data_IF_404140847967
#
_entry.id   IF_404140847967
#
_cell.length_a   1.000
_cell.length_b   1.000
_cell.length_c   1.000
_cell.angle_alpha   90.00
_cell.angle_beta   90.00
_cell.angle_gamma   90.00
#
_symmetry.space_group_name_H-M   'P 1'
#
loop_
_entity.id
_entity.type
_entity.pdbx_description
1 polymer ?
#
# COMPACT_ATOMS: atom_id res chain seq x y z
N UNK A 1 6.74 23.05 -6.69
CA UNK A 1 6.51 22.15 -6.02
C UNK A 1 7.11 21.44 -4.94
N UNK A 2 5.85 20.40 -4.37
CA UNK A 2 6.34 20.13 -3.11
C UNK A 2 5.76 18.40 -3.26
N UNK A 3 6.65 17.52 -2.07
CA UNK A 3 6.09 16.41 -1.99
C UNK A 3 5.87 15.92 -0.56
N UNK A 4 5.04 15.05 -0.08
CA UNK A 4 4.24 14.68 0.84
C UNK A 4 4.17 13.65 0.75
N UNK A 5 4.57 13.09 2.43
CA UNK A 5 4.59 11.69 3.12
C UNK A 5 3.77 11.93 4.74
N UNK A 6 2.83 12.83 4.82
CA UNK A 6 2.59 13.27 6.16
C UNK A 6 1.21 12.75 6.29
N UNK A 7 0.74 11.34 5.58
CA UNK A 7 -0.80 10.91 5.60
C UNK A 7 -0.35 9.48 5.87
N UNK A 8 -1.18 8.44 5.84
CA UNK A 8 -1.56 7.17 6.55
C UNK A 8 -0.65 6.72 5.33
N UNK A 9 -0.02 5.14 5.53
CA UNK A 9 1.20 4.78 5.06
C UNK A 9 2.48 5.39 4.13
N UNK A 10 2.10 6.42 4.33
CA UNK A 10 3.48 7.88 3.79
C UNK A 10 4.51 7.16 4.15
N UNK A 11 5.60 7.35 3.10
CA UNK A 11 7.12 6.99 3.48
C UNK A 11 7.86 7.25 2.33
N UNK A 12 8.82 8.56 2.68
CA UNK A 12 9.47 8.96 1.70
C UNK A 12 10.46 10.22 2.53
N UNK A 13 11.73 10.14 2.42
CA UNK A 13 12.86 11.15 2.13
C UNK A 13 13.01 12.34 1.07
N UNK A 14 12.80 13.22 1.64
CA UNK A 14 13.19 14.36 0.59
C UNK A 14 14.73 14.52 0.52
N UNK A 15 15.86 14.37 -0.63
CA UNK A 15 17.00 15.10 -0.62
C UNK A 15 17.06 15.98 -1.56
N UNK A 16 16.58 16.36 -2.66
CA UNK A 16 16.36 17.63 -3.70
C UNK A 16 14.96 17.22 -4.26
N UNK A 17 14.17 18.18 -4.19
CA UNK A 17 13.02 18.96 -5.30
C UNK A 17 13.30 20.57 -5.76
N UNK A 18 14.11 21.50 -5.42
CA UNK A 18 14.15 22.50 -6.51
C UNK A 18 14.42 22.35 -7.59
N UNK A 19 14.59 21.02 -8.65
CA UNK A 19 14.23 21.26 -9.36
C UNK A 19 13.26 19.95 -10.33
N UNK A 20 12.44 20.22 -10.97
CA UNK A 20 11.88 19.00 -11.84
C UNK A 20 12.68 18.04 -12.46
N UNK A 21 13.85 18.69 -12.82
CA UNK A 21 14.54 17.76 -14.02
C UNK A 21 15.70 16.66 -12.71
N UNK A 22 15.10 16.80 -11.39
CA UNK A 22 16.25 16.01 -10.67
C UNK A 22 15.80 15.84 -9.52
N UNK A 23 14.84 15.28 -8.92
CA UNK A 23 14.21 15.25 -7.71
C UNK A 23 14.74 14.33 -7.63
N UNK A 24 15.13 14.16 -6.26
CA UNK A 24 16.13 12.99 -6.00
C UNK A 24 15.84 12.54 -4.08
N UNK A 25 15.02 11.45 -3.77
CA UNK A 25 14.49 10.81 -2.63
C UNK A 25 15.24 9.65 -2.49
N UNK A 26 14.56 9.88 -1.13
CA UNK A 26 15.33 8.28 -0.30
C UNK A 26 14.50 7.27 0.58
N UNK A 27 14.37 6.32 0.82
CA UNK A 27 13.06 5.52 1.58
C UNK A 27 13.63 5.81 3.05
N UNK A 28 12.65 6.00 4.02
CA UNK A 28 13.07 5.63 5.25
C UNK A 28 13.31 4.21 5.53
N UNK A 29 14.19 4.04 7.07
CA UNK A 29 13.48 2.73 7.46
C UNK A 29 12.78 2.80 8.51
N UNK A 30 12.14 1.45 7.71
CA UNK A 30 10.91 1.03 9.41
C UNK A 30 11.65 1.34 10.57
N UNK A 31 10.33 1.60 11.26
CA UNK A 31 10.37 2.70 12.16
C UNK A 31 11.40 0.79 13.42
N UNK A 32 12.15 1.10 14.22
CA UNK A 32 12.90 0.42 15.17
C UNK A 32 13.32 -1.15 14.24
N UNK A 33 13.59 -0.90 12.61
CA UNK A 33 14.47 -2.23 12.08
C UNK A 33 15.34 -1.15 11.18
N UNK A 34 16.18 -1.85 10.42
CA UNK A 34 17.47 -1.57 9.05
C UNK A 34 16.88 -1.50 8.09
N UNK A 35 15.32 -2.29 7.65
CA UNK A 35 14.81 -3.01 6.83
C UNK A 35 14.05 -1.37 5.96
N UNK A 36 14.14 -1.47 4.55
CA UNK A 36 13.29 -0.38 4.26
C UNK A 36 12.99 -0.93 2.65
N UNK A 37 11.86 -0.56 2.17
CA UNK A 37 10.76 -0.69 1.06
C UNK A 37 9.90 0.21 0.05
N UNK A 38 9.44 -0.32 0.89
CA UNK A 38 7.46 0.37 0.93
C UNK A 38 8.22 2.16 0.64
N UNK A 39 7.79 2.84 -0.27
CA UNK A 39 7.81 3.97 -0.40
C UNK A 39 6.10 4.38 -0.30
N UNK A 40 6.09 5.57 -0.39
CA UNK A 40 4.34 5.91 -0.63
C UNK A 40 4.20 7.97 -0.61
N UNK A 41 4.24 8.22 -1.55
CA UNK A 41 4.50 9.95 -1.18
C UNK A 41 3.49 10.79 -2.29
N UNK A 42 3.36 11.99 -2.12
CA UNK A 42 2.51 12.19 -3.43
C UNK A 42 3.04 13.88 -3.42
N UNK A 43 3.09 14.26 -4.78
CA UNK A 43 3.75 15.24 -5.79
C UNK A 43 2.62 16.19 -5.80
N UNK A 44 2.81 17.47 -5.63
CA UNK A 44 2.33 18.66 -5.92
C UNK A 44 3.00 19.47 -6.87
N UNK A 45 2.69 19.74 -7.46
CA UNK A 45 3.44 21.09 -8.90
C UNK A 45 2.37 21.43 -9.85
N UNK A 46 2.73 21.73 -10.84
CA UNK A 46 2.37 22.45 -12.27
C UNK A 46 2.24 21.57 -12.98
N UNK A 47 0.81 20.59 -13.31
CA UNK A 47 0.72 19.99 -14.16
C UNK A 47 1.40 19.92 -15.86
N UNK A 48 0.96 19.25 -16.61
CA UNK A 48 1.81 19.31 -18.12
C UNK A 48 3.11 19.67 -18.34
N UNK A 49 4.00 19.81 -17.31
CA UNK A 49 5.47 19.45 -17.35
C UNK A 49 6.16 17.82 -16.63
N UNK A 50 7.12 17.81 -17.42
CA UNK A 50 8.08 16.60 -16.99
C UNK A 50 8.33 16.58 -15.92
N UNK A 51 8.89 15.66 -15.07
CA UNK A 51 9.23 15.64 -13.52
C UNK A 51 9.92 14.30 -13.64
N UNK A 52 11.79 14.70 -13.38
CA UNK A 52 12.39 13.34 -13.28
C UNK A 52 12.58 12.74 -11.97
N UNK A 53 12.34 11.86 -11.45
CA UNK A 53 12.89 11.05 -10.33
C UNK A 53 13.43 9.99 -9.81
N UNK A 54 14.68 10.02 -8.62
CA UNK A 54 15.31 9.06 -8.57
C UNK A 54 15.18 9.22 -6.89
N UNK A 55 14.73 7.71 -7.06
CA UNK A 55 14.79 7.12 -5.34
C UNK A 55 15.73 6.37 -5.43
N UNK A 56 17.54 6.90 -4.15
CA UNK A 56 18.72 6.50 -4.27
C UNK A 56 18.85 5.79 -3.05
N UNK A 57 20.21 4.90 -2.76
CA UNK A 57 20.39 4.05 -1.89
C UNK A 57 19.43 2.45 -1.94
N UNK A 58 19.17 2.06 -3.14
CA UNK A 58 18.40 0.86 -2.98
C UNK A 58 18.98 -0.10 -3.04
N UNK A 59 20.44 -0.59 -3.37
CA UNK A 59 21.30 -1.53 -3.19
C UNK A 59 21.24 -2.18 -2.12
N UNK A 60 20.73 -1.41 -1.10
CA UNK A 60 20.58 -2.29 0.64
C UNK A 60 19.50 -2.31 1.31
N UNK A 61 18.30 -1.79 0.00
CA UNK A 61 16.96 -2.46 0.40
C UNK A 61 17.19 -3.23 0.90
N UNK A 62 15.14 -4.04 1.78
CA UNK A 62 15.21 -5.38 2.14
C UNK A 62 15.25 -6.23 0.96
N UNK A 63 14.97 -5.85 -0.33
CA UNK A 63 14.91 -6.85 -1.23
C UNK A 63 15.02 -5.52 -2.82
N UNK A 64 16.86 -5.53 -2.99
CA UNK A 64 17.28 -5.34 -4.09
C UNK A 64 17.16 -5.67 -5.52
N UNK A 65 17.31 -7.03 -4.93
CA UNK A 65 16.61 -7.69 -6.48
C UNK A 65 15.00 -7.11 -6.92
N UNK A 66 14.48 -6.99 -6.24
CA UNK A 66 12.87 -6.52 -6.54
C UNK A 66 12.92 -5.23 -7.44
N UNK A 67 13.83 -4.37 -7.49
CA UNK A 67 13.75 -3.31 -8.29
C UNK A 67 13.79 -3.65 -10.04
N UNK A 68 14.50 -4.98 -10.00
CA UNK A 68 15.12 -5.33 -11.64
C UNK A 68 13.50 -5.37 -12.50
N UNK A 69 13.06 -5.15 -13.10
CA UNK A 69 12.19 -4.53 -13.93
C UNK A 69 10.62 -4.26 -13.25
N UNK A 70 10.75 -3.50 -12.32
CA UNK A 70 10.09 -2.79 -11.38
C UNK A 70 9.47 -1.73 -11.49
N UNK A 71 7.91 -1.81 -11.84
CA UNK A 71 7.37 0.03 -12.51
C UNK A 71 6.57 0.66 -11.24
N UNK A 72 6.90 1.68 -11.17
CA UNK A 72 6.23 2.76 -9.98
C UNK A 72 4.86 2.78 -10.24
N UNK A 73 3.87 2.52 -8.91
CA UNK A 73 2.89 2.82 -8.65
C UNK A 73 2.67 3.88 -8.64
N UNK A 74 1.46 4.77 -9.67
CA UNK A 74 1.02 6.26 -9.36
C UNK A 74 -0.76 6.34 -9.25
N UNK A 75 -1.34 7.14 -8.72
CA UNK A 75 -2.72 7.53 -8.92
C UNK A 75 -2.90 8.96 -8.65
N UNK A 76 -3.56 9.60 -9.23
CA UNK A 76 -4.43 10.93 -8.93
C UNK A 76 -5.40 10.86 -8.18
N UNK A 77 -6.19 9.79 -7.80
CA UNK A 77 -7.58 9.76 -6.88
C UNK A 77 -7.34 8.92 -5.95
N UNK A 78 -6.19 8.46 -5.60
CA UNK A 78 -6.27 6.74 -4.74
C UNK A 78 -7.00 5.94 -5.30
N UNK A 79 -7.64 5.86 -6.06
CA UNK A 79 -8.79 4.90 -6.27
C UNK A 79 -8.00 3.73 -7.34
N UNK A 80 -7.89 4.50 -8.60
CA UNK A 80 -7.74 4.13 -9.68
C UNK A 80 -5.64 3.76 -10.02
N UNK A 81 -5.18 2.90 -9.98
CA UNK A 81 -3.89 2.89 -9.94
C UNK A 81 -3.38 2.59 -11.15
N UNK A 82 -1.87 2.43 -11.32
CA UNK A 82 -1.34 2.60 -12.70
C UNK A 82 0.16 2.69 -12.76
N UNK A 83 0.72 2.05 -13.49
CA UNK A 83 2.68 1.58 -13.61
C UNK A 83 3.18 3.01 -14.52
N UNK A 84 4.12 3.46 -13.85
CA UNK A 84 4.79 4.39 -14.43
C UNK A 84 6.16 3.83 -14.93
N UNK A 85 6.92 3.18 -15.97
CA UNK A 85 7.95 2.75 -16.22
C UNK A 85 9.45 3.32 -15.48
N UNK A 86 10.04 2.69 -14.89
CA UNK A 86 10.93 2.45 -14.51
C UNK A 86 12.50 2.17 -14.75
N UNK A 87 13.44 2.52 -14.26
CA UNK A 87 14.55 1.92 -14.48
C UNK A 87 15.80 1.44 -13.36
N UNK A 88 16.02 0.62 -12.95
CA UNK A 88 16.88 0.39 -11.85
C UNK A 88 18.62 0.13 -12.38
N UNK A 89 19.59 0.71 -12.03
CA UNK A 89 20.45 0.83 -12.40
C UNK A 89 21.52 -0.04 -11.48
N UNK A 90 21.10 -1.04 -10.61
CA UNK A 90 21.59 -1.41 -9.35
C UNK A 90 21.75 -0.69 -8.05
N UNK A 91 21.34 0.40 -7.82
CA UNK A 91 21.51 1.35 -6.24
C UNK A 91 20.19 2.72 -6.80
N UNK A 92 20.03 3.26 -7.81
CA UNK A 92 19.02 3.81 -8.04
C UNK A 92 17.85 3.47 -8.75
N UNK A 93 16.44 4.11 -8.44
CA UNK A 93 15.45 3.37 -9.17
C UNK A 93 15.31 5.10 -9.61
N UNK A 94 15.02 4.96 -11.28
CA UNK A 94 14.55 6.44 -11.93
C UNK A 94 13.36 5.99 -12.94
N UNK A 95 13.00 7.18 -12.85
CA UNK A 95 11.46 6.96 -13.73
C UNK A 95 11.20 8.51 -14.11
N UNK A 96 10.71 8.81 -14.89
CA UNK A 96 9.77 9.85 -15.15
C UNK A 96 8.40 10.06 -15.84
N UNK A 97 7.32 11.45 -15.34
CA UNK A 97 6.40 11.47 -15.62
C UNK A 97 5.46 12.78 -16.16
N UNK A 98 4.76 12.86 -17.03
CA UNK A 98 4.06 14.26 -17.43
C UNK A 98 3.12 14.31 -16.49
N UNK A 99 2.85 14.78 -15.48
CA UNK A 99 1.44 14.59 -14.63
C UNK A 99 0.23 15.71 -15.12
N UNK A 100 -0.66 15.09 -15.51
CA UNK A 100 -1.99 15.63 -16.14
C UNK A 100 -2.53 16.39 -15.21
N UNK A 101 -2.53 16.66 -13.76
CA UNK A 101 -3.24 16.92 -12.61
C UNK A 101 -2.17 17.83 -11.60
N UNK A 102 -2.50 18.52 -11.00
CA UNK A 102 -1.37 19.55 -10.18
C UNK A 102 -0.85 18.52 -8.65
N UNK A 103 -1.73 17.34 -8.29
CA UNK A 103 -1.20 16.34 -7.75
C UNK A 103 -1.50 15.31 -8.04
N UNK A 104 -0.46 13.99 -7.35
CA UNK A 104 -0.36 12.48 -7.69
C UNK A 104 0.22 11.87 -6.92
N UNK A 105 -0.41 10.52 -6.48
CA UNK A 105 0.38 10.20 -5.81
C UNK A 105 1.42 8.92 -6.21
N UNK A 106 2.46 8.32 -5.60
CA UNK A 106 3.61 7.59 -5.92
C UNK A 106 3.23 6.13 -4.86
N UNK A 107 3.44 4.98 -4.94
CA UNK A 107 3.65 3.57 -4.06
C UNK A 107 4.43 2.79 -4.53
N UNK A 108 4.55 2.40 -3.83
CA UNK A 108 5.11 0.69 -4.44
C UNK A 108 4.42 -0.38 -4.69
N UNK A 109 3.44 -0.25 -3.78
CA UNK A 109 1.98 -0.90 -4.75
C UNK A 109 0.72 0.09 -4.41
N UNK A 110 -0.56 -0.60 -4.88
CA UNK A 110 -1.71 -0.12 -4.62
C UNK A 110 -1.90 -0.04 -2.85
N UNK A 111 -1.59 1.16 -1.93
CA UNK A 111 -1.97 1.20 -0.86
C UNK A 111 -3.29 0.70 -0.47
N UNK A 112 -3.74 0.21 0.74
CA UNK A 112 -4.70 -0.55 1.12
C UNK A 112 -5.05 0.53 2.57
N UNK A 113 -5.44 1.29 2.85
CA UNK A 113 -5.84 2.54 3.68
C UNK A 113 -6.40 1.76 5.30
N UNK A 114 -6.14 2.06 6.78
CA UNK A 114 -6.46 1.53 7.76
C UNK A 114 -8.05 1.55 8.58
N UNK A 115 -8.65 2.95 7.16
CA UNK A 115 -9.96 3.72 7.16
C UNK A 115 -10.51 2.46 6.12
N UNK A 116 -9.84 1.99 5.09
CA UNK A 116 -10.54 1.00 3.96
C UNK A 116 -10.81 -0.18 5.15
N UNK A 117 -9.81 -0.67 5.55
CA UNK A 117 -9.76 -1.64 6.70
C UNK A 117 -11.01 -1.77 7.95
N UNK A 118 -11.46 -0.96 8.04
CA UNK A 118 -12.60 -0.46 8.97
C UNK A 118 -13.45 -0.65 8.24
N UNK A 119 -13.94 0.23 7.54
CA UNK A 119 -14.96 0.02 6.38
C UNK A 119 -15.28 -1.58 5.92
N UNK A 120 -13.98 -2.31 5.51
CA UNK A 120 -14.12 -3.48 4.84
C UNK A 120 -14.68 -4.35 6.77
N UNK A 121 -14.27 -4.75 7.77
CA UNK A 121 -14.83 -5.49 8.36
C UNK A 121 -16.17 -5.13 9.27
N UNK A 122 -16.64 -3.61 8.69
CA UNK A 122 -17.68 -3.08 9.46
C UNK A 122 -19.13 -3.50 8.23
N UNK A 123 -18.32 -3.38 7.26
CA UNK A 123 -19.60 -3.92 6.18
C UNK A 123 -20.25 -5.38 6.36
N UNK A 124 -18.42 -6.31 6.26
CA UNK A 124 -18.59 -7.68 6.55
C UNK A 124 -19.20 -8.00 8.30
N UNK A 125 -19.20 -7.39 9.01
CA UNK A 125 -20.08 -7.63 10.20
C UNK A 125 -21.54 -7.27 10.30
N UNK A 126 -22.12 -6.84 9.41
CA UNK A 126 -23.56 -6.79 9.21
C UNK A 126 -24.38 -7.71 8.59
N UNK A 127 -23.58 -8.89 8.02
CA UNK A 127 -24.25 -9.75 7.19
C UNK A 127 -24.71 -10.90 8.53
N UNK A 128 -25.65 -11.25 8.21
CA UNK A 128 -26.01 -12.50 9.71
C UNK A 128 -25.24 -13.56 10.07
N UNK A 129 -24.77 -14.15 8.95
CA UNK A 129 -23.49 -15.15 9.11
C UNK A 129 -22.10 -14.64 9.76
N UNK A 130 -21.73 -13.48 10.01
CA UNK A 130 -20.41 -13.30 10.02
C UNK A 130 -20.45 -11.99 11.51
N UNK A 131 -19.33 -12.12 12.38
CA UNK A 131 -18.84 -11.74 13.29
C UNK A 131 -17.75 -11.37 13.46
N UNK A 132 -17.81 -10.02 14.08
CA UNK A 132 -16.33 -9.63 14.07
C UNK A 132 -15.99 -9.69 15.84
N UNK A 133 -15.06 -9.66 16.32
CA UNK A 133 -14.06 -9.44 16.76
C UNK A 133 -12.86 -9.15 17.08
N UNK A 134 -12.66 -8.04 18.69
CA UNK A 134 -11.06 -7.76 18.57
C UNK A 134 -10.65 -8.95 19.96
N UNK A 135 -9.66 -8.91 18.97
CA UNK A 135 -8.89 -9.89 20.14
C UNK A 135 -7.32 -9.19 21.19
N UNK A 136 -7.54 -8.10 20.51
CA UNK A 136 -6.26 -7.33 21.58
C UNK A 136 -6.25 -5.68 20.59
N UNK A 137 -5.01 -5.46 21.24
CA UNK A 137 -4.59 -4.73 20.61
C UNK A 137 -3.09 -4.52 20.21
N UNK A 138 -2.76 -3.41 19.03
CA UNK A 138 -1.34 -3.11 18.87
C UNK A 138 -0.49 -2.50 19.73
N UNK A 139 0.80 -2.14 19.23
CA UNK A 139 2.13 -1.95 19.97
C UNK A 139 1.12 -0.37 20.18
N UNK A 140 0.56 0.17 18.88
CA UNK A 140 -0.11 1.46 19.09
C UNK A 140 -1.69 1.67 19.35
N UNK A 141 -1.87 0.93 19.66
CA UNK A 141 -3.31 1.09 19.99
C UNK A 141 -4.28 0.55 19.61
N UNK A 142 -3.94 0.16 17.89
CA UNK A 142 -5.23 -0.10 17.31
C UNK A 142 -5.73 -1.59 17.21
N UNK A 143 -6.72 -2.06 16.34
CA UNK A 143 -7.62 -3.47 17.19
C UNK A 143 -7.06 -4.40 16.53
N UNK A 144 -6.60 -5.15 16.60
CA UNK A 144 -6.32 -6.93 15.93
C UNK A 144 -7.65 -7.21 15.80
N UNK A 145 -8.22 -7.27 14.60
CA UNK A 145 -9.85 -7.65 14.54
C UNK A 145 -9.72 -9.49 13.76
N UNK A 146 -10.58 -9.82 14.50
CA UNK A 146 -11.14 -11.05 13.67
C UNK A 146 -12.81 -11.57 13.11
N UNK A 147 -12.94 -11.96 12.04
CA UNK A 147 -14.04 -11.79 11.37
C UNK A 147 -13.98 -13.58 11.04
N UNK A 148 -15.22 -13.93 11.69
CA UNK A 148 -15.60 -15.16 11.47
C UNK A 148 -16.88 -15.46 10.67
N UNK A 149 -17.02 -16.38 9.75
CA UNK A 149 -18.17 -16.21 8.47
C UNK A 149 -18.49 -17.69 8.86
N UNK A 150 -19.63 -17.93 9.36
CA UNK A 150 -20.42 -18.77 9.39
C UNK A 150 -20.85 -19.52 10.68
N UNK A 151 -21.36 -20.42 10.90
CA UNK A 151 -21.73 -21.09 12.34
C UNK A 151 -20.73 -22.07 13.10
N UNK A 152 -20.05 -22.15 13.66
CA UNK A 152 -19.63 -23.71 14.13
C UNK A 152 -21.23 -24.86 14.09
N UNK A 153 -20.36 -25.66 13.60
CA UNK A 153 -21.34 -26.92 13.64
C UNK A 153 -20.40 -28.29 13.69
N UNK A 154 -20.75 -29.65 14.08
CA UNK A 154 -19.87 -30.77 14.62
C UNK A 154 -19.80 -31.34 12.72
N UNK A 155 -18.43 -31.27 12.83
CA UNK A 155 -17.88 -31.79 11.29
C UNK A 155 -17.58 -30.86 10.70
N UNK A 156 -17.34 -29.16 10.61
CA UNK A 156 -16.83 -28.60 10.24
C UNK A 156 -15.58 -28.50 10.50
N UNK A 157 -14.76 -28.08 9.47
CA UNK A 157 -13.82 -27.13 9.81
C UNK A 157 -13.48 -25.87 9.96
N UNK A 158 -12.33 -25.29 10.47
CA UNK A 158 -11.87 -24.44 11.11
C UNK A 158 -10.54 -23.95 10.60
N UNK A 159 -11.02 -23.10 8.98
CA UNK A 159 -10.06 -22.53 8.22
C UNK A 159 -9.82 -21.00 8.64
N UNK A 160 -8.48 -20.78 8.72
CA UNK A 160 -7.62 -19.45 9.09
C UNK A 160 -6.95 -19.07 8.54
N UNK A 161 -7.30 -17.73 7.71
CA UNK A 161 -6.48 -17.27 6.79
C UNK A 161 -6.30 -15.76 7.89
N UNK A 162 -4.82 -15.40 7.65
CA UNK A 162 -4.34 -14.49 7.99
C UNK A 162 -3.53 -13.70 7.15
N UNK A 163 -3.51 -12.33 6.92
CA UNK A 163 -2.70 -11.38 5.82
C UNK A 163 -1.94 -10.29 6.49
N UNK A 164 -0.65 -9.85 5.74
CA UNK A 164 -0.31 -8.55 5.74
C UNK A 164 0.73 -8.21 7.46
N UNK A 165 1.30 -9.27 7.51
CA UNK A 165 1.89 -9.37 8.80
C UNK A 165 3.48 -8.49 8.26
N UNK A 166 3.65 -8.35 6.81
CA UNK A 166 4.74 -7.66 6.86
C UNK A 166 3.42 -6.50 6.12
N UNK A 167 3.86 -4.59 6.99
CA UNK A 167 3.02 -4.10 6.69
C UNK A 167 2.93 -2.99 5.44
N UNK A 168 4.24 -3.12 4.42
CA UNK A 168 4.45 -2.79 3.03
C UNK A 168 3.45 -3.74 1.63
N UNK A 169 3.33 -5.01 2.36
CA UNK A 169 2.90 -6.19 1.60
C UNK A 169 1.20 -5.80 1.10
N UNK A 170 0.50 -4.54 0.56
CA UNK A 170 -0.62 -4.11 0.65
C UNK A 170 -1.36 -5.15 -0.13
N UNK A 171 -0.74 -5.63 -0.81
CA UNK A 171 -1.65 -6.61 -1.83
C UNK A 171 -2.43 -7.91 -1.13
N UNK A 172 -1.93 -8.14 0.12
CA UNK A 172 -2.40 -9.49 1.09
C UNK A 172 -3.88 -9.19 1.69
N UNK A 173 -3.90 -7.90 1.98
CA UNK A 173 -5.22 -7.27 1.89
C UNK A 173 -6.52 -7.01 1.06
N UNK A 174 -5.85 -6.60 0.02
CA UNK A 174 -6.74 -6.39 -1.18
C UNK A 174 -7.07 -7.99 -1.50
N UNK A 175 -6.16 -9.05 -1.55
CA UNK A 175 -6.40 -10.43 -1.40
C UNK A 175 -7.55 -10.75 -0.21
N UNK A 176 -7.71 -10.47 0.90
CA UNK A 176 -8.45 -10.42 1.86
C UNK A 176 -9.83 -9.73 1.63
N UNK A 177 -9.86 -8.87 1.40
CA UNK A 177 -11.33 -8.04 1.08
C UNK A 177 -11.90 -8.75 -0.32
N UNK A 178 -11.31 -9.16 -1.35
CA UNK A 178 -12.43 -10.51 -2.61
C UNK A 178 -12.37 -11.57 -1.50
N UNK A 179 -11.81 -12.21 -0.79
CA UNK A 179 -12.09 -13.08 -0.29
C UNK A 179 -13.83 -13.54 0.55
N UNK A 180 -13.62 -11.77 1.63
CA UNK A 180 -14.56 -11.72 2.46
C UNK A 180 -15.60 -11.27 1.77
N UNK A 181 -15.52 -10.65 0.46
CA UNK A 181 -16.55 -10.04 -0.55
C UNK A 181 -17.33 -11.40 -1.23
N UNK A 182 -16.80 -12.54 -1.38
CA UNK A 182 -17.14 -13.42 -1.78
C UNK A 182 -17.60 -14.42 -0.98
N UNK A 183 -16.63 -14.86 0.12
CA UNK A 183 -18.11 -15.54 1.13
C UNK A 183 -19.08 -14.52 2.09
N UNK A 184 -19.42 -13.65 1.67
CA UNK A 184 -20.55 -13.25 2.55
C UNK A 184 -21.32 -12.84 0.94
N UNK A 185 -21.15 -12.74 -0.19
CA UNK A 185 -22.37 -12.79 -1.20
C UNK A 185 -23.64 -13.95 -0.92
N UNK A 186 -24.61 -13.41 -0.78
CA UNK A 186 -26.13 -14.55 -0.99
C UNK A 186 -26.26 -15.38 -2.11
N UNK A 187 -26.23 -14.76 -3.64
CA UNK A 187 -25.91 -14.77 -4.32
C UNK A 187 -24.82 -15.88 -5.08
N UNK A 188 -23.83 -16.64 -4.29
CA UNK A 188 -22.96 -16.81 -4.81
C UNK A 188 -23.93 -18.41 -5.07
N UNK A 189 -23.92 -19.01 -6.34
CA UNK A 189 -24.41 -20.02 -6.55
C UNK A 189 -23.82 -21.53 -6.35
N UNK A 190 -22.50 -21.36 -5.87
CA UNK A 190 -21.75 -22.71 -5.82
C UNK A 190 -21.26 -23.32 -4.47
#
# INVERSE_FOLDING_TARGET
MKIFSNFESGSINVIKAESKDDIQLTIPKDNQSDVYQWFHFRLESEPQQSHSFKILDLAKSGYPEGWNGYDVVASYDREEWFRIPAEFDGDTLSFSIIPDHGSMYFAYFAPYSYDRHQDLIHLAQAQHNCRLETLGHTLDGNDMSLLTIGEPDEGKKKVWLIARQHPGETMAEWFMEGVVQRLLDETDTV
#
